data_IF_029524101712
#
_entry.id   IF_029524101712
#
_cell.length_a   1.000
_cell.length_b   1.000
_cell.length_c   1.000
_cell.angle_alpha   90.00
_cell.angle_beta   90.00
_cell.angle_gamma   90.00
#
_symmetry.space_group_name_H-M   'P 1'
#
loop_
_entity.id
_entity.type
_entity.pdbx_description
1 polymer ?
#
# COMPACT_ATOMS: atom_id res chain seq x y z
N UNK A 1 -15.29 0.22 -22.97
CA UNK A 1 -16.59 0.04 -22.23
C UNK A 1 -17.04 1.73 -22.41
N UNK A 2 -18.16 1.98 -22.50
CA UNK A 2 -19.28 3.08 -21.92
C UNK A 2 -19.91 2.74 -20.63
N UNK A 3 -19.48 3.70 -19.46
CA UNK A 3 -20.11 3.67 -18.16
C UNK A 3 -21.27 5.32 -18.68
N UNK A 4 -22.20 4.51 -19.01
CA UNK A 4 -23.48 5.27 -19.18
C UNK A 4 -24.18 5.90 -18.06
N UNK A 5 -24.31 5.31 -16.58
CA UNK A 5 -24.88 5.21 -15.72
C UNK A 5 -24.59 5.55 -14.75
N UNK A 6 -22.97 5.18 -14.21
CA UNK A 6 -22.04 5.20 -13.28
C UNK A 6 -22.34 4.03 -12.47
N UNK A 7 -22.66 3.18 -13.08
CA UNK A 7 -22.57 1.88 -12.72
C UNK A 7 -21.20 1.00 -13.44
N UNK A 8 -20.50 0.72 -12.38
CA UNK A 8 -19.41 -0.49 -12.87
C UNK A 8 -19.19 -1.79 -13.95
N UNK A 9 -19.56 -1.71 -14.99
CA UNK A 9 -19.64 -3.11 -15.68
C UNK A 9 -19.29 -4.18 -14.73
N UNK A 10 -20.23 -5.41 -14.92
CA UNK A 10 -19.62 -6.64 -14.23
C UNK A 10 -18.84 -7.50 -15.25
N UNK A 11 -17.56 -7.42 -14.51
CA UNK A 11 -16.43 -8.65 -15.32
C UNK A 11 -17.15 -10.62 -15.18
N UNK A 12 -17.96 -10.40 -16.14
CA UNK A 12 -18.71 -11.66 -16.11
C UNK A 12 -18.68 -12.80 -17.55
N UNK A 13 -17.36 -13.78 -17.32
CA UNK A 13 -17.11 -14.42 -18.55
C UNK A 13 -15.50 -14.46 -18.39
N UNK A 14 -15.35 -15.74 -19.64
CA UNK A 14 -14.36 -15.89 -20.11
C UNK A 14 -13.53 -14.92 -20.68
N UNK A 15 -12.88 -13.91 -20.21
CA UNK A 15 -11.91 -13.20 -20.99
C UNK A 15 -10.82 -13.85 -21.95
N UNK A 16 -10.36 -13.71 -23.11
CA UNK A 16 -9.13 -14.05 -23.64
C UNK A 16 -7.58 -13.32 -22.32
N UNK A 17 -6.43 -13.76 -22.12
CA UNK A 17 -5.51 -13.65 -21.18
C UNK A 17 -4.71 -12.38 -22.28
N UNK A 18 -4.19 -11.26 -21.23
CA UNK A 18 -3.78 -10.46 -21.67
C UNK A 18 -1.81 -10.70 -21.60
N UNK A 19 -1.27 -10.95 -22.96
CA UNK A 19 0.05 -11.19 -22.21
C UNK A 19 0.93 -9.85 -23.11
N UNK A 20 1.87 -10.38 -21.83
CA UNK A 20 3.14 -9.16 -21.98
C UNK A 20 4.26 -8.95 -23.19
N UNK A 21 4.38 -8.58 -23.97
CA UNK A 21 5.24 -8.19 -25.00
C UNK A 21 6.42 -7.67 -25.06
N UNK A 22 7.43 -7.17 -25.62
CA UNK A 22 8.63 -6.48 -25.94
C UNK A 22 7.94 -5.23 -25.74
N UNK A 23 7.47 -5.07 -26.92
CA UNK A 23 6.61 -3.44 -27.54
C UNK A 23 5.30 -3.65 -27.33
N UNK A 24 4.38 -3.99 -25.96
CA UNK A 24 3.50 -3.36 -25.91
C UNK A 24 2.57 -4.76 -24.95
N UNK A 25 1.32 -4.80 -25.41
CA UNK A 25 0.45 -6.13 -24.70
C UNK A 25 -0.37 -6.64 -26.04
N UNK A 26 -0.36 -7.82 -25.84
CA UNK A 26 -1.33 -8.70 -26.97
C UNK A 26 -2.18 -9.64 -26.31
N UNK A 27 -3.37 -9.39 -27.42
CA UNK A 27 -4.87 -11.29 -26.88
C UNK A 27 -4.29 -11.99 -28.49
N UNK A 28 -4.04 -13.22 -27.67
CA UNK A 28 -4.24 -14.02 -28.67
C UNK A 28 -2.89 -13.87 -29.72
N UNK A 29 -2.10 -13.57 -29.23
CA UNK A 29 -0.45 -12.94 -30.06
C UNK A 29 -0.84 -11.89 -31.23
N UNK A 30 -2.20 -11.37 -31.15
CA UNK A 30 -2.25 -9.75 -31.52
C UNK A 30 -2.21 -8.93 -30.70
N UNK A 31 -1.06 -8.23 -31.43
CA UNK A 31 -0.72 -6.95 -30.51
C UNK A 31 -1.96 -5.67 -30.48
N UNK A 32 -2.21 -5.15 -29.10
CA UNK A 32 -3.18 -3.93 -28.90
C UNK A 32 -2.62 -2.83 -29.20
N UNK A 33 -3.44 -2.17 -30.42
CA UNK A 33 -2.88 -0.48 -30.53
C UNK A 33 -3.01 -0.14 -29.04
N UNK A 34 -2.71 0.73 -28.32
CA UNK A 34 -2.95 1.39 -27.03
C UNK A 34 -2.02 2.44 -27.20
N UNK A 35 -2.95 3.61 -26.79
CA UNK A 35 -2.00 4.78 -26.39
C UNK A 35 -2.09 5.15 -24.95
N UNK A 36 -2.77 4.74 -24.21
CA UNK A 36 -2.24 5.09 -23.08
C UNK A 36 -3.26 4.52 -22.21
N UNK A 37 -2.63 3.63 -20.61
CA UNK A 37 -3.25 2.55 -19.79
C UNK A 37 -4.33 3.69 -18.82
N UNK A 38 -4.92 3.05 -18.42
CA UNK A 38 -5.81 4.02 -16.81
C UNK A 38 -6.04 2.93 -15.99
N UNK A 39 -5.10 2.41 -15.03
CA UNK A 39 -5.14 0.97 -14.11
C UNK A 39 -6.05 1.72 -13.25
N UNK A 40 -7.04 0.38 -12.89
CA UNK A 40 -8.57 0.35 -12.52
C UNK A 40 -7.96 -0.94 -11.67
N UNK A 41 -6.83 -1.26 -11.06
CA UNK A 41 -6.40 -2.11 -9.63
C UNK A 41 -5.68 -1.83 -9.04
N UNK A 42 -6.09 -2.46 -7.44
CA UNK A 42 -5.80 -2.02 -6.44
C UNK A 42 -5.16 -3.15 -5.85
N UNK A 43 -4.47 -2.69 -4.70
CA UNK A 43 -3.51 -4.14 -3.93
C UNK A 43 -2.32 -3.82 -4.44
N UNK A 44 -1.88 -5.00 -3.80
CA UNK A 44 -0.06 -5.70 -4.71
C UNK A 44 -0.52 -5.22 -6.09
N UNK A 45 0.67 -5.08 -6.57
CA UNK A 45 1.05 -5.32 -8.23
C UNK A 45 0.23 -3.88 -8.90
N UNK A 46 -0.84 -3.92 -8.40
CA UNK A 46 -1.35 -3.15 -9.04
C UNK A 46 -0.93 -1.27 -8.27
N UNK A 47 -0.70 -0.96 -7.01
CA UNK A 47 -0.22 -0.13 -6.69
C UNK A 47 0.90 -0.16 -5.33
N UNK A 48 1.68 -1.01 -6.04
CA UNK A 48 3.08 -1.17 -5.44
C UNK A 48 4.37 -1.10 -6.47
N UNK A 49 3.50 0.02 -7.53
CA UNK A 49 5.16 0.12 -8.57
C UNK A 49 5.43 -1.07 -9.23
N UNK A 50 4.81 -2.15 -9.31
CA UNK A 50 5.12 -3.68 -10.30
C UNK A 50 4.44 -3.30 -11.64
N UNK A 51 2.98 -3.06 -11.57
CA UNK A 51 2.25 -3.01 -12.53
C UNK A 51 3.21 -1.57 -13.42
N UNK A 52 3.42 -0.50 -12.93
CA UNK A 52 4.28 0.55 -13.70
C UNK A 52 5.38 0.33 -14.22
N UNK A 53 6.28 -0.48 -13.35
CA UNK A 53 7.81 -0.98 -14.02
C UNK A 53 7.23 -1.60 -15.06
N UNK A 54 6.20 -2.61 -15.24
CA UNK A 54 6.43 -3.51 -16.47
C UNK A 54 5.87 -2.39 -17.69
N UNK A 55 4.60 -1.68 -16.95
CA UNK A 55 4.28 -0.87 -18.31
C UNK A 55 5.60 0.14 -18.93
N UNK A 56 6.39 1.03 -17.78
CA UNK A 56 7.89 1.30 -18.05
C UNK A 56 8.28 0.62 -19.39
N UNK A 57 8.83 -0.60 -18.98
CA UNK A 57 9.50 -1.39 -19.64
C UNK A 57 8.96 -1.76 -21.10
N UNK A 58 7.54 -1.87 -21.53
CA UNK A 58 6.83 -1.80 -22.92
C UNK A 58 6.77 -0.46 -23.28
N UNK A 59 6.88 0.35 -22.48
CA UNK A 59 6.87 1.81 -23.39
C UNK A 59 5.27 2.56 -23.17
N UNK A 60 4.59 1.84 -22.35
CA UNK A 60 3.06 2.54 -22.83
C UNK A 60 2.77 3.39 -21.50
N UNK A 61 2.50 4.58 -22.04
CA UNK A 61 2.19 5.64 -21.26
C UNK A 61 0.93 5.29 -20.06
N UNK A 62 0.58 5.65 -19.04
CA UNK A 62 -0.24 5.46 -18.21
C UNK A 62 -0.63 6.41 -17.53
N UNK A 63 -1.75 7.13 -16.69
CA UNK A 63 -2.32 7.64 -15.72
C UNK A 63 -1.82 7.03 -14.49
N UNK A 64 -1.65 7.79 -13.35
CA UNK A 64 -0.81 8.07 -12.39
C UNK A 64 0.64 8.57 -11.91
N UNK A 65 0.70 7.75 -10.86
CA UNK A 65 1.93 7.95 -10.10
C UNK A 65 3.28 6.69 -10.85
N UNK A 66 4.43 7.09 -11.21
CA UNK A 66 5.38 5.98 -11.23
C UNK A 66 6.12 5.20 -10.44
N UNK A 67 6.77 3.89 -10.95
CA UNK A 67 6.90 2.69 -10.14
C UNK A 67 7.80 2.91 -9.03
N UNK A 68 8.50 4.20 -8.80
CA UNK A 68 9.50 4.78 -8.02
C UNK A 68 8.41 5.06 -6.55
N UNK A 69 7.30 6.42 -7.04
CA UNK A 69 6.72 6.55 -6.14
C UNK A 69 5.26 5.95 -5.76
N UNK A 70 4.77 4.90 -6.34
CA UNK A 70 4.22 3.80 -6.09
C UNK A 70 4.52 2.82 -4.81
N UNK A 71 5.57 2.41 -4.97
CA UNK A 71 6.40 1.09 -4.50
C UNK A 71 6.89 2.31 -3.10
N UNK A 72 7.27 3.19 -3.04
CA UNK A 72 7.37 4.12 -1.71
C UNK A 72 6.36 4.25 -0.95
N UNK A 73 5.21 4.62 -1.78
CA UNK A 73 3.82 5.08 -1.19
C UNK A 73 3.41 4.11 -0.21
N UNK A 74 3.36 2.95 -0.85
CA UNK A 74 2.73 1.62 -0.88
C UNK A 74 3.52 1.06 0.83
N UNK A 75 5.04 1.56 1.14
CA UNK A 75 5.12 1.13 2.18
C UNK A 75 5.06 2.38 3.07
N UNK A 76 4.12 2.26 4.33
CA UNK A 76 3.65 3.53 4.95
C UNK A 76 5.24 3.74 5.85
N UNK A 77 6.07 2.88 6.11
CA UNK A 77 6.70 3.25 7.05
C UNK A 77 8.09 4.23 6.17
N UNK A 78 8.25 4.15 5.16
CA UNK A 78 8.94 4.57 3.95
C UNK A 78 8.22 5.96 3.47
N UNK A 79 7.28 5.75 3.22
CA UNK A 79 6.44 6.85 3.14
C UNK A 79 6.69 8.06 4.23
N UNK A 80 6.43 7.48 5.29
CA UNK A 80 6.13 8.40 6.45
C UNK A 80 7.72 8.74 6.79
N UNK A 81 8.93 8.34 6.71
CA UNK A 81 9.89 9.12 6.51
C UNK A 81 9.97 10.01 5.87
N UNK A 82 9.61 9.89 4.67
CA UNK A 82 9.31 10.67 3.33
C UNK A 82 9.03 12.03 3.54
N UNK A 83 7.64 11.77 4.14
CA UNK A 83 6.60 12.95 4.81
C UNK A 83 8.01 14.13 5.52
N UNK A 84 8.06 12.91 6.66
CA UNK A 84 8.97 13.93 7.36
C UNK A 84 9.69 14.47 7.34
N UNK A 85 10.77 14.14 6.27
CA UNK A 85 11.55 14.71 5.64
C UNK A 85 11.02 16.36 5.05
N UNK A 86 10.26 16.26 4.32
CA UNK A 86 9.53 17.16 3.53
C UNK A 86 8.65 18.19 4.80
N UNK A 87 8.72 18.19 5.43
CA UNK A 87 8.02 19.04 6.96
C UNK A 87 7.18 18.65 7.45
N UNK A 88 6.20 17.27 6.61
CA UNK A 88 4.79 17.32 6.87
C UNK A 88 4.57 16.64 7.69
N UNK A 89 3.28 17.64 8.80
CA UNK A 89 3.15 16.52 10.22
C UNK A 89 2.68 14.96 9.88
N UNK A 90 3.20 13.98 10.53
CA UNK A 90 2.72 12.78 10.81
C UNK A 90 2.48 12.10 12.09
N UNK A 91 1.87 11.21 12.33
CA UNK A 91 1.67 10.49 13.19
C UNK A 91 2.69 9.88 14.28
N UNK A 92 2.86 10.36 15.47
CA UNK A 92 4.21 9.62 16.45
C UNK A 92 4.09 8.11 16.47
N UNK A 93 5.28 7.84 15.89
CA UNK A 93 5.25 6.00 15.88
C UNK A 93 6.62 5.46 15.48
N UNK A 94 6.82 4.13 15.65
CA UNK A 94 7.71 3.54 15.25
C UNK A 94 7.89 2.57 14.23
N UNK A 95 8.93 1.98 13.93
CA UNK A 95 8.93 1.05 12.69
C UNK A 95 9.61 -0.23 13.25
N UNK A 96 9.27 -1.17 13.47
CA UNK A 96 9.46 -2.26 14.53
C UNK A 96 9.81 -3.19 13.07
N UNK A 97 10.85 -4.50 12.71
CA UNK A 97 10.92 -5.68 11.99
C UNK A 97 10.67 -6.45 12.78
N UNK A 98 10.53 -7.56 12.10
CA UNK A 98 10.21 -9.03 12.45
C UNK A 98 11.37 -9.17 13.15
N UNK A 99 11.74 -9.19 12.95
CA UNK A 99 13.55 -9.57 13.77
C UNK A 99 14.14 -8.49 15.01
N UNK A 100 13.57 -7.70 14.85
CA UNK A 100 13.47 -6.81 15.98
C UNK A 100 12.46 -7.44 16.80
N UNK A 101 11.04 -7.60 16.93
CA UNK A 101 10.18 -8.11 17.35
C UNK A 101 10.92 -9.65 18.09
N UNK A 102 10.78 -10.69 17.48
CA UNK A 102 11.52 -11.77 17.55
C UNK A 102 12.85 -11.76 18.63
N UNK A 103 13.57 -10.31 18.37
CA UNK A 103 14.94 -10.65 19.50
C UNK A 103 14.42 -10.22 20.72
N UNK A 104 13.59 -9.07 20.78
CA UNK A 104 13.70 -8.61 22.16
C UNK A 104 11.96 -7.84 21.88
N UNK A 105 11.01 -8.37 22.34
CA UNK A 105 9.60 -7.58 22.47
C UNK A 105 9.35 -6.81 23.48
N UNK A 106 10.21 -7.04 24.57
CA UNK A 106 10.05 -6.40 25.90
C UNK A 106 10.47 -4.94 25.43
N UNK A 107 11.88 -5.16 25.21
CA UNK A 107 12.32 -3.48 24.47
C UNK A 107 11.56 -2.77 23.44
N UNK A 108 10.89 -3.58 22.37
CA UNK A 108 9.91 -2.61 21.46
C UNK A 108 8.81 -2.61 22.25
N UNK A 109 8.12 -3.07 23.26
CA UNK A 109 7.25 -2.73 23.76
C UNK A 109 7.18 -1.29 25.15
N UNK A 110 8.19 -1.56 25.64
CA UNK A 110 9.29 -0.64 26.47
C UNK A 110 9.04 0.91 25.03
N UNK A 111 9.41 0.88 24.07
CA UNK A 111 9.54 1.76 23.16
C UNK A 111 8.35 2.30 22.66
N UNK A 112 7.41 1.86 23.16
CA UNK A 112 5.75 2.70 22.57
C UNK A 112 5.17 3.05 23.68
N UNK A 113 5.77 2.87 25.18
CA UNK A 113 4.94 3.12 26.51
C UNK A 113 4.70 4.95 26.43
N UNK A 114 6.11 5.61 25.30
CA UNK A 114 5.97 7.40 25.15
C UNK A 114 4.91 7.34 23.93
N UNK A 115 4.39 6.91 23.49
CA UNK A 115 3.26 6.97 22.16
C UNK A 115 2.07 6.94 23.12
N UNK A 116 1.67 6.77 23.74
CA UNK A 116 0.59 6.66 24.50
C UNK A 116 -0.25 5.79 23.66
N UNK A 117 -1.97 5.64 24.44
CA UNK A 117 -2.84 4.87 23.76
C UNK A 117 -3.93 5.59 23.67
N UNK A 118 -4.86 5.40 22.34
CA UNK A 118 -4.34 4.34 21.67
C UNK A 118 -3.58 4.42 20.63
N UNK A 119 -3.17 2.54 19.81
CA UNK A 119 -2.27 3.16 19.10
C UNK A 119 -2.59 1.93 18.03
N UNK A 120 -2.82 1.96 16.43
CA UNK A 120 -2.16 1.62 15.32
C UNK A 120 -1.32 0.50 15.27
N UNK A 121 -1.22 -1.08 15.42
CA UNK A 121 -0.19 -1.26 14.82
C UNK A 121 -0.33 -1.82 13.61
N UNK A 122 0.29 -1.36 12.67
CA UNK A 122 0.12 -1.82 10.87
C UNK A 122 1.10 -2.09 10.20
N UNK A 123 0.87 -3.50 9.31
CA UNK A 123 1.87 -4.06 8.29
C UNK A 123 2.08 -2.70 7.46
N UNK A 124 3.31 -2.54 7.23
CA UNK A 124 4.33 -1.49 6.38
C UNK A 124 3.62 -1.25 4.91
N UNK A 125 3.67 -2.63 4.69
CA UNK A 125 3.08 -2.81 3.33
C UNK A 125 1.81 -3.43 2.85
N UNK A 126 0.86 -3.38 3.15
CA UNK A 126 -0.75 -3.72 3.04
C UNK A 126 -1.98 -2.60 2.57
N UNK A 127 -2.34 -2.78 1.78
CA UNK A 127 -4.10 -1.97 1.54
C UNK A 127 -4.96 -2.76 2.16
N UNK A 128 -6.30 -1.90 1.92
CA UNK A 128 -7.56 -2.45 2.49
C UNK A 128 -7.39 -2.56 3.95
N UNK A 129 -6.99 -2.08 5.04
CA UNK A 129 -6.48 -2.03 6.27
C UNK A 129 -6.49 -3.41 6.71
N UNK A 130 -5.70 -4.42 5.52
CA UNK A 130 -5.43 -5.72 6.25
C UNK A 130 -4.10 -5.48 7.15
N UNK A 131 -4.33 -6.20 8.20
CA UNK A 131 -3.28 -6.32 9.29
C UNK A 131 -2.66 -5.00 10.12
N UNK A 132 -4.02 -4.26 10.21
CA UNK A 132 -4.30 -3.27 10.29
C UNK A 132 -4.98 -3.06 11.99
N UNK A 133 -4.30 -2.81 13.26
CA UNK A 133 -4.98 -3.54 14.57
C UNK A 133 -5.00 -1.93 15.11
N UNK A 134 -6.48 -1.94 15.67
CA UNK A 134 -6.35 -0.57 17.13
C UNK A 134 -5.87 -1.19 18.22
N UNK A 135 -5.19 -1.10 18.86
CA UNK A 135 -4.89 -1.15 20.39
C UNK A 135 -4.89 -0.43 21.47
N UNK A 136 -6.21 -0.83 22.36
CA UNK A 136 -6.54 0.45 23.11
C UNK A 136 -6.09 0.04 24.81
N UNK A 137 -5.57 -1.11 24.98
CA UNK A 137 -4.73 -1.66 26.13
C UNK A 137 -3.66 -2.20 25.82
N UNK A 138 -2.58 -2.12 26.91
CA UNK A 138 -1.01 -2.94 26.09
C UNK A 138 -1.20 -4.19 26.01
N UNK A 139 -1.96 -4.50 27.18
CA UNK A 139 -2.24 -6.33 26.87
C UNK A 139 -2.42 -6.70 25.75
N UNK A 140 -2.93 -6.09 24.41
CA UNK A 140 -3.21 -6.34 23.49
C UNK A 140 -2.36 -6.27 22.24
N UNK A 141 -0.90 -5.47 22.73
CA UNK A 141 -0.30 -5.21 21.65
C UNK A 141 0.96 -6.08 21.06
N UNK A 142 1.04 -7.38 21.93
CA UNK A 142 1.77 -8.36 21.50
C UNK A 142 0.83 -9.55 20.50
N UNK A 143 -0.03 -9.67 20.54
CA UNK A 143 -1.28 -10.25 19.35
C UNK A 143 -1.91 -9.56 18.65
N UNK A 144 -1.38 -7.89 18.43
CA UNK A 144 -1.55 -6.84 17.15
C UNK A 144 -0.16 -6.98 16.48
N UNK A 145 0.88 -7.23 17.02
CA UNK A 145 2.41 -7.02 16.14
C UNK A 145 2.12 -8.17 15.50
N UNK A 146 1.72 -9.76 16.36
CA UNK A 146 1.39 -11.17 15.58
C UNK A 146 0.80 -11.21 14.34
N UNK A 147 -0.46 -10.42 14.68
CA UNK A 147 -1.37 -10.23 13.26
C UNK A 147 -0.53 -9.15 12.46
N UNK A 148 -0.08 -8.21 12.78
CA UNK A 148 0.51 -7.56 11.64
C UNK A 148 1.81 -8.00 11.13
N UNK A 149 2.46 -8.53 11.35
CA UNK A 149 3.75 -9.51 10.97
C UNK A 149 3.44 -10.59 10.16
N UNK A 150 2.53 -11.25 10.28
CA UNK A 150 1.70 -12.22 9.15
C UNK A 150 1.20 -11.83 8.20
N UNK A 151 1.33 -10.23 7.97
CA UNK A 151 1.16 -9.56 6.62
C UNK A 151 2.46 -8.98 5.61
N UNK A 152 3.61 -8.72 6.54
CA UNK A 152 4.72 -8.03 6.44
C UNK A 152 5.65 -7.97 7.23
N UNK A 153 6.66 -8.32 6.91
CA UNK A 153 7.93 -8.37 8.05
C UNK A 153 8.27 -7.25 9.00
N UNK A 154 7.72 -5.79 8.25
CA UNK A 154 8.15 -4.52 8.84
C UNK A 154 6.33 -4.31 9.37
N UNK A 155 6.73 -3.77 10.31
CA UNK A 155 5.20 -2.99 11.02
C UNK A 155 5.87 -1.75 11.41
N UNK A 156 4.32 -0.94 11.61
CA UNK A 156 4.48 0.39 12.20
C UNK A 156 3.71 0.65 12.73
N UNK A 157 4.21 0.95 14.16
CA UNK A 157 2.93 0.84 15.45
C UNK A 157 2.98 2.70 15.59
N UNK A 158 1.91 3.45 15.62
CA UNK A 158 1.81 4.89 15.64
C UNK A 158 0.47 5.17 16.66
N UNK A 159 0.65 6.38 17.20
CA UNK A 159 -0.20 6.81 18.27
C UNK A 159 -1.56 7.05 17.27
N UNK A 160 -2.72 7.00 17.68
CA UNK A 160 -3.97 7.34 16.84
C UNK A 160 -4.60 8.79 17.21
N UNK A 161 -4.68 9.09 16.09
CA UNK A 161 -5.01 10.58 15.98
C UNK A 161 -6.21 10.82 16.30
N UNK A 162 -7.13 11.65 16.97
CA UNK A 162 -8.13 12.01 16.90
C UNK A 162 -8.55 12.99 16.13
N UNK A 163 -9.47 13.10 15.00
CA UNK A 163 -9.52 13.77 14.04
C UNK A 163 -10.41 13.24 13.08
N UNK A 164 -11.11 14.06 11.82
CA UNK A 164 -12.02 13.72 11.06
C UNK A 164 -10.72 13.39 9.79
N UNK A 165 -11.49 12.12 9.18
CA UNK A 165 -10.09 11.57 8.13
C UNK A 165 -10.99 12.09 7.11
N UNK A 166 -9.78 12.46 6.35
CA UNK A 166 -9.90 13.06 4.84
C UNK A 166 -9.29 12.62 4.00
N UNK A 167 -9.78 12.43 2.90
CA UNK A 167 -8.94 12.18 1.33
C UNK A 167 -8.76 13.20 0.61
N UNK A 168 -7.91 13.87 -0.25
CA UNK A 168 -7.50 14.34 -1.29
C UNK A 168 -7.32 13.36 -2.50
N UNK A 169 -7.90 13.28 -3.78
CA UNK A 169 -7.69 12.98 -5.03
C UNK A 169 -6.62 13.89 -5.73
N UNK A 170 -5.52 13.55 -5.98
CA UNK A 170 -4.38 14.55 -6.72
C UNK A 170 -4.54 14.05 -8.17
N UNK A 171 -4.70 15.05 -9.43
CA UNK A 171 -4.68 14.42 -10.78
C UNK A 171 -3.74 15.39 -11.39
N UNK A 172 -2.28 14.95 -12.26
CA UNK A 172 -1.60 15.44 -13.07
C UNK A 172 -2.32 15.72 -14.80
#
# INVERSE_FOLDING_TARGET
LAINDGTLPSVTGNFPEVSRENRGLSVDGNLLSIDVIFPVLHGTYGEDGQLQSDLDQIGIPYVGSGAVASELAMDKAEAKSFFAKAGIAIAPGITVTEAQWKRDAQSVTDSIANLGMPLFVKASRGGSSRGTVKVKELSAFASAMEEALSFDSKVLVERAIDGAEVECAVLE
#
